data_IF_968554943886
#
_entry.id   IF_968554943886
#
_cell.length_a   1.000
_cell.length_b   1.000
_cell.length_c   1.000
_cell.angle_alpha   90.00
_cell.angle_beta   90.00
_cell.angle_gamma   90.00
#
_symmetry.space_group_name_H-M   'P 1'
#
loop_
_entity.id
_entity.type
_entity.pdbx_description
1 polymer ?
#
# COMPACT_ATOMS: atom_id res chain seq x y z
N UNK A 1 -9.19 0.08 -7.36
CA UNK A 1 -9.10 1.09 -8.20
C UNK A 1 -7.98 1.86 -8.39
N UNK A 2 -7.31 2.45 -7.43
CA UNK A 2 -5.41 3.00 -7.64
C UNK A 2 -4.60 2.26 -8.35
N UNK A 3 -4.67 1.01 -7.68
CA UNK A 3 -3.78 0.77 -8.62
C UNK A 3 -3.74 -0.13 -9.55
N UNK A 4 -5.69 -0.88 -10.21
CA UNK A 4 -6.00 -0.46 -11.60
C UNK A 4 -5.31 0.26 -12.21
N UNK A 5 -5.73 1.57 -11.69
CA UNK A 5 -5.45 2.72 -12.65
C UNK A 5 -4.66 3.03 -12.94
N UNK A 6 -3.19 3.09 -12.09
CA UNK A 6 -1.76 3.20 -12.06
C UNK A 6 -1.08 2.10 -12.72
N UNK A 7 -1.61 0.96 -12.88
CA UNK A 7 -1.27 -0.57 -13.98
C UNK A 7 -2.10 0.03 -15.54
N UNK A 8 -2.74 0.63 -15.51
CA UNK A 8 -3.39 0.78 -17.09
C UNK A 8 -2.49 2.40 -17.33
N UNK A 9 -2.53 2.90 -16.46
CA UNK A 9 -1.50 4.43 -16.87
C UNK A 9 0.29 3.92 -17.32
N UNK A 10 0.91 2.92 -16.72
CA UNK A 10 1.58 2.58 -16.98
C UNK A 10 1.43 1.71 -18.18
N UNK A 11 1.17 0.58 -18.38
CA UNK A 11 1.17 0.01 -19.84
C UNK A 11 0.81 0.95 -20.71
N UNK A 12 -0.38 1.72 -20.48
CA UNK A 12 -0.84 2.45 -21.59
C UNK A 12 0.10 3.80 -22.17
N UNK A 13 1.56 4.07 -21.18
CA UNK A 13 2.41 5.03 -21.57
C UNK A 13 3.60 4.02 -22.52
N UNK A 14 3.47 2.93 -21.51
CA UNK A 14 4.79 2.28 -22.48
C UNK A 14 4.22 1.61 -23.84
N UNK A 15 2.83 1.73 -24.14
CA UNK A 15 2.42 1.19 -25.41
C UNK A 15 2.91 2.39 -26.32
N UNK A 16 2.08 3.53 -25.77
CA UNK A 16 1.98 5.05 -26.44
C UNK A 16 3.69 5.13 -26.79
N UNK A 17 4.79 4.83 -25.93
CA UNK A 17 5.83 5.48 -26.45
C UNK A 17 6.57 4.19 -27.47
N UNK A 18 6.36 2.79 -27.36
CA UNK A 18 6.58 1.87 -27.87
C UNK A 18 6.29 2.90 -29.56
N UNK A 19 4.88 2.30 -29.57
CA UNK A 19 4.10 2.61 -30.74
C UNK A 19 4.36 4.25 -31.40
N UNK A 20 4.65 5.42 -30.75
CA UNK A 20 4.87 6.51 -30.99
C UNK A 20 3.14 7.33 -31.32
N UNK A 21 2.58 6.77 -30.48
CA UNK A 21 1.05 7.09 -30.45
C UNK A 21 0.40 7.81 -29.26
N UNK A 22 0.66 8.93 -29.24
CA UNK A 22 0.18 10.01 -28.67
C UNK A 22 -1.19 9.72 -27.90
N UNK A 23 -2.13 9.66 -28.77
CA UNK A 23 -3.71 8.96 -28.19
C UNK A 23 -3.44 8.64 -26.72
N UNK A 24 -2.33 7.48 -26.94
CA UNK A 24 -2.27 6.36 -25.72
C UNK A 24 -1.20 6.84 -24.54
N UNK A 25 -0.46 7.89 -25.09
CA UNK A 25 0.14 8.55 -24.16
C UNK A 25 -0.95 9.61 -23.37
N UNK A 26 -1.88 10.41 -23.89
CA UNK A 26 -3.43 10.79 -23.36
C UNK A 26 -4.05 10.22 -22.67
N UNK A 27 -3.90 8.63 -22.91
CA UNK A 27 -5.18 8.00 -21.96
C UNK A 27 -4.25 7.41 -20.77
N UNK A 28 -2.87 7.31 -20.92
CA UNK A 28 -2.19 6.73 -20.14
C UNK A 28 -2.43 8.06 -18.83
N UNK A 29 -2.07 9.26 -19.15
CA UNK A 29 -2.42 10.42 -18.41
C UNK A 29 -4.27 10.46 -17.97
N UNK A 30 -5.10 10.37 -18.44
CA UNK A 30 -6.50 10.00 -18.18
C UNK A 30 -6.30 8.97 -16.60
N UNK A 31 -5.74 7.52 -17.12
CA UNK A 31 -5.66 6.91 -16.28
C UNK A 31 -5.33 7.60 -14.76
N UNK A 32 -3.37 8.20 -14.90
CA UNK A 32 -2.67 8.94 -14.07
C UNK A 32 -3.48 10.03 -12.92
N UNK A 33 -4.03 10.89 -13.75
CA UNK A 33 -4.93 11.63 -13.36
C UNK A 33 -6.71 11.17 -12.56
N UNK A 34 -6.86 10.26 -13.09
CA UNK A 34 -8.22 9.85 -12.22
C UNK A 34 -7.41 8.94 -10.74
N UNK A 35 -6.29 8.44 -11.19
CA UNK A 35 -5.67 7.89 -10.15
C UNK A 35 -5.52 9.14 -8.67
N UNK A 36 -4.95 9.96 -9.06
CA UNK A 36 -4.89 11.25 -8.26
C UNK A 36 -6.36 11.59 -7.49
N UNK A 37 -6.84 11.52 -8.11
CA UNK A 37 -8.78 11.56 -7.73
C UNK A 37 -8.78 10.57 -6.63
N UNK A 38 -8.46 9.71 -6.89
CA UNK A 38 -8.62 8.41 -5.82
C UNK A 38 -7.87 8.24 -4.34
N UNK A 39 -6.46 9.15 -4.79
CA UNK A 39 -5.74 9.27 -3.46
C UNK A 39 -4.87 10.37 -4.34
N UNK A 40 -4.78 11.12 -3.02
CA UNK A 40 -3.67 12.31 -3.55
C UNK A 40 -2.50 11.78 -3.65
N UNK A 41 -1.39 11.20 -2.41
CA UNK A 41 -0.43 11.41 -3.01
C UNK A 41 -0.34 10.30 -3.78
N UNK A 42 -1.13 10.05 -4.49
CA UNK A 42 -0.83 9.45 -5.93
C UNK A 42 -0.02 10.44 -7.39
N UNK A 43 -0.54 11.65 -7.02
CA UNK A 43 0.61 12.23 -7.55
C UNK A 43 2.40 12.59 -7.82
N UNK A 44 2.58 11.89 -6.98
CA UNK A 44 4.28 11.40 -7.53
C UNK A 44 3.93 10.37 -8.56
N UNK A 45 2.87 9.67 -9.30
CA UNK A 45 2.79 9.27 -10.40
C UNK A 45 3.27 9.93 -11.69
N UNK A 46 2.84 11.15 -11.54
CA UNK A 46 3.62 11.75 -12.56
C UNK A 46 5.12 11.99 -12.57
N UNK A 47 6.15 11.27 -11.93
CA UNK A 47 7.66 11.13 -12.04
C UNK A 47 7.33 9.86 -13.03
N UNK A 48 6.38 9.21 -13.82
CA UNK A 48 6.74 8.69 -14.86
C UNK A 48 6.47 9.48 -15.97
N UNK A 49 6.42 10.54 -16.20
CA UNK A 49 6.99 11.55 -17.18
C UNK A 49 8.23 11.31 -17.66
N UNK A 50 9.36 10.98 -16.65
CA UNK A 50 10.64 10.83 -17.24
C UNK A 50 10.68 9.67 -18.15
N UNK A 51 9.72 8.56 -18.40
CA UNK A 51 10.20 7.82 -18.99
C UNK A 51 10.03 8.37 -20.66
N UNK A 52 8.86 9.29 -20.38
CA UNK A 52 8.84 9.99 -21.80
C UNK A 52 10.10 10.69 -22.39
N UNK A 53 10.77 11.48 -21.63
CA UNK A 53 12.66 12.10 -22.04
C UNK A 53 12.69 10.84 -21.77
N UNK A 54 13.41 10.55 -21.34
CA UNK A 54 14.02 9.05 -21.28
C UNK A 54 14.20 8.10 -22.69
N UNK A 55 12.54 7.98 -23.32
CA UNK A 55 12.72 7.42 -24.01
C UNK A 55 12.76 8.25 -26.02
N UNK A 56 12.54 9.58 -25.14
CA UNK A 56 12.95 10.61 -26.41
C UNK A 56 13.74 10.77 -27.13
N UNK A 57 15.10 11.02 -25.95
CA UNK A 57 16.89 10.66 -25.68
C UNK A 57 17.00 9.61 -26.48
N UNK A 58 16.60 8.63 -25.90
CA UNK A 58 17.10 6.67 -26.49
C UNK A 58 16.66 6.82 -28.31
N UNK A 59 15.25 7.91 -28.42
CA UNK A 59 14.89 7.54 -29.80
C UNK A 59 15.69 8.73 -30.65
N UNK A 60 16.25 9.45 -30.08
CA UNK A 60 16.88 10.44 -30.72
C UNK A 60 16.16 11.61 -31.25
N UNK A 61 15.07 11.95 -30.85
CA UNK A 61 13.65 12.97 -30.97
C UNK A 61 14.33 14.20 -31.28
N UNK A 62 13.41 15.40 -32.11
CA UNK A 62 13.47 16.39 -31.56
C UNK A 62 13.20 17.12 -30.12
N UNK A 63 13.53 18.06 -29.36
CA UNK A 63 12.69 17.89 -28.29
C UNK A 63 11.70 18.88 -28.33
N UNK A 64 11.10 19.47 -29.54
CA UNK A 64 9.93 19.81 -30.04
C UNK A 64 9.07 18.22 -29.92
N UNK A 65 9.36 17.42 -30.64
CA UNK A 65 8.33 16.19 -30.16
C UNK A 65 8.54 15.43 -28.96
N UNK A 66 9.42 15.26 -28.02
CA UNK A 66 9.16 14.93 -27.15
C UNK A 66 8.19 15.90 -25.83
N UNK A 67 8.53 17.17 -26.24
CA UNK A 67 7.35 17.85 -25.57
C UNK A 67 6.18 18.09 -26.28
N UNK A 68 5.69 17.69 -27.29
CA UNK A 68 4.34 17.09 -27.75
C UNK A 68 4.32 15.67 -27.19
N UNK A 69 4.58 14.57 -26.72
CA UNK A 69 4.54 13.39 -26.32
C UNK A 69 3.82 14.33 -24.67
N UNK A 70 5.12 14.92 -24.52
CA UNK A 70 4.41 15.57 -22.83
C UNK A 70 3.14 15.61 -22.59
N UNK A 71 2.93 16.83 -23.52
CA UNK A 71 1.79 17.33 -23.88
C UNK A 71 0.66 16.66 -23.85
N UNK A 72 0.05 15.67 -24.42
CA UNK A 72 -0.87 14.59 -24.71
C UNK A 72 -0.81 13.86 -23.31
N UNK A 73 0.12 13.35 -22.38
CA UNK A 73 0.06 12.92 -21.08
C UNK A 73 -0.19 14.18 -20.33
N UNK A 74 0.08 15.59 -20.29
CA UNK A 74 -0.54 16.16 -19.33
C UNK A 74 -1.48 16.78 -19.75
N UNK A 75 -2.34 16.80 -21.18
CA UNK A 75 -3.79 16.92 -21.19
C UNK A 75 -4.76 15.66 -20.77
N UNK A 76 -4.19 14.90 -21.37
CA UNK A 76 -4.96 13.60 -20.54
C UNK A 76 -5.17 13.52 -19.26
N UNK A 77 -4.20 13.90 -18.55
CA UNK A 77 -4.46 13.72 -16.72
C UNK A 77 -5.07 14.99 -16.32
N UNK A 78 -5.03 16.37 -16.80
CA UNK A 78 -5.53 17.14 -16.84
C UNK A 78 -6.80 17.04 -17.03
N UNK A 79 -7.16 16.88 -18.26
CA UNK A 79 -8.95 16.41 -18.76
C UNK A 79 -9.30 15.45 -17.51
N UNK A 80 -8.73 14.40 -17.31
CA UNK A 80 -9.07 13.26 -15.99
C UNK A 80 -9.22 14.01 -14.87
N UNK A 81 -8.63 14.97 -14.49
CA UNK A 81 -8.75 15.74 -13.25
C UNK A 81 -9.66 16.82 -12.86
N UNK A 82 -10.04 17.57 -14.31
CA UNK A 82 -11.38 18.58 -14.38
C UNK A 82 -12.20 17.66 -14.52
N UNK A 83 -12.72 16.77 -14.89
CA UNK A 83 -14.09 15.65 -15.50
C UNK A 83 -14.45 15.68 -13.74
N UNK A 84 -13.73 14.64 -12.77
CA UNK A 84 -13.48 14.39 -11.79
C UNK A 84 -14.09 15.33 -10.79
N UNK A 85 -13.05 16.31 -11.03
CA UNK A 85 -13.50 17.21 -9.96
C UNK A 85 -14.55 17.90 -10.10
N UNK A 86 -15.09 18.53 -11.42
CA UNK A 86 -16.45 18.89 -12.09
C UNK A 86 -17.68 17.99 -10.91
N UNK A 87 -17.26 16.53 -11.58
CA UNK A 87 -18.42 15.80 -11.13
C UNK A 87 -18.79 15.72 -9.53
N UNK A 88 -17.56 15.91 -8.68
CA UNK A 88 -17.86 16.04 -7.28
C UNK A 88 -18.11 17.05 -6.96
N UNK A 89 -17.91 18.56 -7.35
CA UNK A 89 -18.18 19.46 -7.36
C UNK A 89 -20.05 19.61 -8.06
N UNK A 90 -20.44 19.30 -8.45
CA UNK A 90 -22.20 18.85 -9.06
C UNK A 90 -22.48 18.16 -8.34
N UNK A 91 -21.94 17.13 -7.37
CA UNK A 91 -22.63 16.70 -6.18
C UNK A 91 -22.49 17.11 -4.67
N UNK A 92 -21.18 17.49 -3.99
CA UNK A 92 -20.83 18.14 -2.92
C UNK A 92 -20.88 19.79 -2.85
N UNK A 93 -20.49 20.61 -4.11
CA UNK A 93 -20.32 21.91 -3.83
C UNK A 93 -19.45 22.13 -4.45
N UNK A 94 -19.09 23.02 -4.84
CA UNK A 94 -17.82 23.48 -6.11
C UNK A 94 -16.44 23.42 -4.42
N UNK A 95 -16.81 24.41 -3.35
CA UNK A 95 -15.57 24.31 -2.64
C UNK A 95 -15.51 23.42 -1.38
N UNK A 96 -16.00 22.53 -1.51
CA UNK A 96 -15.55 21.45 -0.83
C UNK A 96 -14.48 20.74 -1.34
N UNK A 97 -13.90 20.31 -2.65
CA UNK A 97 -12.72 19.46 -2.71
C UNK A 97 -11.71 20.43 -2.76
N UNK A 98 -11.57 21.92 -2.52
CA UNK A 98 -10.94 22.67 -2.41
C UNK A 98 -10.65 22.87 -1.09
N UNK A 99 -11.41 22.67 0.22
CA UNK A 99 -11.50 22.93 1.38
C UNK A 99 -11.01 21.63 2.09
N UNK A 100 -11.41 20.55 1.22
CA UNK A 100 -10.60 19.20 1.78
C UNK A 100 -9.20 19.18 1.60
N UNK A 101 -8.81 19.95 0.00
CA UNK A 101 -7.56 19.65 -0.13
C UNK A 101 -6.37 20.36 1.20
N UNK A 102 -7.05 21.51 1.48
CA UNK A 102 -6.43 22.85 2.31
C UNK A 102 -6.34 22.01 3.73
N UNK A 103 -7.87 21.65 4.24
CA UNK A 103 -7.72 20.24 5.19
C UNK A 103 -6.10 19.41 5.32
N UNK A 104 -6.31 19.30 4.40
CA UNK A 104 -5.10 17.87 4.21
C UNK A 104 -3.44 18.42 4.35
N UNK A 105 -3.69 19.54 3.82
CA UNK A 105 -2.03 20.26 3.58
C UNK A 105 -1.97 20.90 5.25
N UNK A 106 -3.46 21.35 5.75
CA UNK A 106 -2.87 21.64 7.26
C UNK A 106 -2.17 20.37 8.20
N UNK A 107 -2.82 18.99 8.12
CA UNK A 107 -2.79 17.94 9.15
C UNK A 107 -1.19 18.02 8.62
N UNK A 108 -0.39 18.05 7.86
CA UNK A 108 0.52 17.90 7.61
C UNK A 108 1.87 18.33 8.47
N UNK A 109 1.77 19.60 8.95
CA UNK A 109 2.30 20.17 10.08
C UNK A 109 1.88 19.71 11.36
N UNK A 110 1.13 18.75 11.47
CA UNK A 110 0.73 18.52 12.88
C UNK A 110 1.58 17.35 13.49
N UNK A 111 1.74 16.86 12.82
CA UNK A 111 2.97 15.39 13.28
C UNK A 111 4.21 15.47 12.46
N UNK A 112 5.31 15.40 13.38
CA UNK A 112 6.28 14.88 13.00
C UNK A 112 7.21 14.28 11.90
N UNK A 113 5.91 12.50 11.96
CA UNK A 113 5.50 11.98 11.36
C UNK A 113 5.46 11.74 9.85
N UNK A 114 4.84 13.38 9.61
CA UNK A 114 4.63 13.23 8.21
C UNK A 114 5.18 14.70 7.40
N UNK A 115 6.31 14.63 8.07
CA UNK A 115 7.72 15.79 7.76
C UNK A 115 8.12 15.09 5.95
N UNK A 116 8.14 15.75 5.03
CA UNK A 116 8.99 14.86 3.94
C UNK A 116 10.08 14.09 4.10
N UNK A 117 11.05 14.67 5.23
CA UNK A 117 12.08 14.04 5.38
C UNK A 117 11.90 13.14 6.37
N UNK A 118 11.23 13.01 6.87
CA UNK A 118 10.49 11.53 7.92
C UNK A 118 10.10 10.60 6.59
N UNK A 119 9.56 10.53 6.05
CA UNK A 119 9.07 9.77 5.02
C UNK A 119 9.90 9.29 4.57
N UNK A 120 10.52 10.13 3.84
CA UNK A 120 12.25 9.45 2.76
C UNK A 120 12.88 8.71 3.39
N UNK A 121 13.39 9.35 5.11
CA UNK A 121 13.89 8.65 5.98
C UNK A 121 13.72 7.26 6.49
N UNK A 122 12.80 7.03 6.18
CA UNK A 122 11.96 5.70 6.77
C UNK A 122 11.94 4.64 5.43
N UNK A 123 11.54 4.83 4.57
CA UNK A 123 11.88 4.57 3.39
C UNK A 123 13.49 4.05 3.19
N UNK A 124 14.61 4.88 3.29
CA UNK A 124 15.69 4.77 3.26
C UNK A 124 16.31 3.68 4.13
N UNK A 125 15.40 3.58 5.65
CA UNK A 125 16.38 3.14 6.45
C UNK A 125 15.58 1.38 6.70
N UNK A 126 14.09 1.22 6.17
CA UNK A 126 13.38 0.09 5.59
C UNK A 126 14.66 -0.78 4.31
N UNK A 127 15.36 0.18 3.37
CA UNK A 127 16.30 -0.44 2.50
C UNK A 127 17.53 -0.79 2.68
N UNK A 128 17.62 -0.04 3.97
CA UNK A 128 19.06 -0.54 4.54
C UNK A 128 18.42 -1.78 5.77
N UNK A 129 18.05 -2.11 6.39
CA UNK A 129 17.53 -3.10 7.12
C UNK A 129 17.31 -4.13 6.30
N UNK A 130 16.78 -4.55 4.91
CA UNK A 130 16.83 -5.40 4.37
C UNK A 130 17.52 -5.91 3.77
N UNK A 131 18.52 -4.59 3.21
CA UNK A 131 19.85 -5.19 2.82
C UNK A 131 20.88 -6.60 3.42
N UNK A 132 20.44 -6.30 4.49
CA UNK A 132 21.37 -7.44 5.26
C UNK A 132 21.05 -8.58 4.68
N UNK A 133 19.37 -9.07 4.49
CA UNK A 133 19.04 -10.08 3.46
C UNK A 133 20.13 -10.62 2.45
N UNK A 134 19.81 -9.54 1.08
CA UNK A 134 20.60 -9.77 -0.08
C UNK A 134 21.84 -9.83 -0.23
N UNK A 135 22.80 -9.19 1.15
CA UNK A 135 24.09 -9.62 1.58
C UNK A 135 24.24 -10.97 1.92
N UNK A 136 23.82 -11.58 2.51
CA UNK A 136 23.40 -13.03 3.00
C UNK A 136 23.48 -13.80 1.43
N UNK A 137 22.20 -13.86 0.97
CA UNK A 137 21.94 -14.42 -0.38
C UNK A 137 23.20 -14.20 -1.17
N UNK A 138 23.51 -13.12 -1.57
CA UNK A 138 24.57 -12.50 -2.56
C UNK A 138 25.98 -13.44 -2.22
N UNK A 139 26.28 -13.18 -0.57
CA UNK A 139 27.55 -14.19 -0.61
C UNK A 139 27.43 -15.31 -0.76
N UNK A 140 26.55 -15.80 -0.15
CA UNK A 140 26.30 -17.66 -0.61
C UNK A 140 25.96 -17.76 -2.28
N UNK A 141 25.84 -17.19 -2.53
CA UNK A 141 25.99 -17.22 -4.60
C UNK A 141 27.20 -17.09 -4.61
N UNK A 142 27.92 -15.76 -4.07
CA UNK A 142 29.10 -15.89 -4.61
C UNK A 142 30.14 -17.00 -3.90
N UNK A 143 29.86 -17.11 -3.07
CA UNK A 143 31.16 -18.59 -2.18
C UNK A 143 30.87 -19.85 -3.24
N UNK A 144 29.22 -20.17 -3.74
CA UNK A 144 29.48 -21.04 -4.30
C UNK A 144 29.90 -21.08 -5.99
N UNK A 145 29.75 -19.89 -6.17
CA UNK A 145 30.41 -19.39 -8.05
C UNK A 145 31.99 -19.51 -8.08
N UNK A 146 32.46 -19.25 -6.59
CA UNK A 146 34.22 -18.82 -6.59
C UNK A 146 34.43 -20.83 -6.28
N UNK A 147 33.64 -21.47 -5.45
CA UNK A 147 33.69 -23.16 -5.63
C UNK A 147 33.34 -23.60 -7.13
N UNK A 148 32.94 -23.19 -8.15
CA UNK A 148 32.46 -23.84 -9.13
C UNK A 148 33.92 -23.53 -10.42
N UNK A 149 34.30 -21.68 -9.44
CA UNK A 149 35.76 -20.82 -10.57
C UNK A 149 36.91 -21.85 -10.52
N UNK A 150 36.65 -22.31 -9.29
CA UNK A 150 38.80 -22.61 -8.62
C UNK A 150 38.64 -23.77 -8.76
N UNK A 151 37.65 -24.76 -9.21
CA UNK A 151 37.62 -26.82 -9.43
C UNK A 151 37.14 -26.98 -10.75
N UNK A 152 37.38 -26.14 -11.99
CA UNK A 152 36.85 -26.36 -12.74
C UNK A 152 36.75 -27.99 -13.84
N UNK A 153 35.31 -28.49 -13.95
CA UNK A 153 35.90 -30.03 -14.90
C UNK A 153 36.04 -30.80 -13.30
N UNK A 154 36.35 -30.97 -12.21
CA UNK A 154 36.23 -31.74 -11.47
C UNK A 154 34.99 -31.53 -10.72
N UNK A 155 34.62 -32.94 -10.35
CA UNK A 155 32.61 -33.98 -9.84
C UNK A 155 31.95 -32.88 -9.68
N UNK A 156 31.89 -31.82 -11.04
CA UNK A 156 30.34 -30.76 -11.19
C UNK A 156 29.23 -31.32 -10.65
N UNK A 157 29.05 -32.70 -11.08
CA UNK A 157 27.55 -33.18 -10.54
C UNK A 157 27.51 -33.01 -8.50
N UNK A 158 28.43 -33.55 -8.26
CA UNK A 158 28.78 -33.04 -6.79
C UNK A 158 28.60 -32.50 -6.03
N UNK A 159 29.26 -31.00 -6.75
CA UNK A 159 29.76 -29.71 -5.86
C UNK A 159 28.16 -28.93 -6.63
N UNK A 160 27.51 -29.52 -7.27
CA UNK A 160 26.14 -29.48 -8.13
C UNK A 160 25.19 -29.59 -6.54
N UNK A 161 25.27 -30.83 -6.30
CA UNK A 161 24.60 -31.73 -5.05
C UNK A 161 24.96 -31.03 -4.10
N UNK A 162 26.00 -30.97 -3.66
CA UNK A 162 26.54 -30.18 -2.47
C UNK A 162 25.80 -28.61 -2.66
N UNK A 163 26.00 -28.08 -3.01
CA UNK A 163 25.31 -26.66 -3.05
C UNK A 163 23.67 -26.67 -2.92
N UNK A 164 23.06 -27.25 -3.84
CA UNK A 164 21.33 -27.51 -3.57
C UNK A 164 21.25 -28.10 -2.14
N UNK A 165 21.74 -29.08 -1.74
CA UNK A 165 22.04 -29.10 -0.40
C UNK A 165 22.07 -28.22 0.73
N UNK A 166 22.90 -27.62 0.44
CA UNK A 166 23.08 -25.90 1.23
C UNK A 166 22.22 -24.70 1.25
N UNK A 167 21.41 -24.98 -0.14
CA UNK A 167 20.14 -24.06 0.31
C UNK A 167 18.87 -24.20 1.03
N UNK A 168 18.90 -25.42 1.74
CA UNK A 168 17.63 -25.89 2.93
C UNK A 168 18.36 -25.21 4.24
N UNK A 169 19.70 -25.24 4.23
CA UNK A 169 20.18 -25.21 5.31
C UNK A 169 20.45 -23.82 5.52
N UNK A 170 20.74 -22.79 4.48
CA UNK A 170 20.62 -21.06 4.40
C UNK A 170 18.95 -20.98 4.84
N UNK A 171 17.93 -21.96 4.21
CA UNK A 171 17.09 -20.96 4.34
C UNK A 171 16.46 -21.34 5.89
N UNK A 172 17.18 -22.45 6.24
CA UNK A 172 16.40 -22.83 7.89
C UNK A 172 17.31 -21.77 8.53
N UNK A 173 18.46 -21.34 8.39
CA UNK A 173 18.98 -20.31 8.56
C UNK A 173 18.27 -18.63 8.67
N UNK A 174 17.96 -18.70 8.17
CA UNK A 174 17.66 -17.52 7.55
C UNK A 174 15.63 -17.19 8.32
N UNK A 175 15.10 -18.60 8.50
CA UNK A 175 13.62 -18.98 9.22
C UNK A 175 14.34 -18.47 10.67
N UNK A 176 15.60 -19.02 11.58
CA UNK A 176 16.04 -18.82 12.61
C UNK A 176 16.08 -16.95 12.55
N UNK A 177 16.37 -16.27 12.03
CA UNK A 177 16.07 -14.70 11.95
C UNK A 177 15.46 -14.34 11.51
N UNK A 178 14.25 -14.46 11.47
CA UNK A 178 13.12 -13.55 11.21
C UNK A 178 12.75 -13.50 9.94
N UNK A 179 13.11 -13.95 9.16
CA UNK A 179 13.22 -13.86 7.76
C UNK A 179 12.20 -14.66 6.64
N UNK A 180 11.45 -15.69 7.84
CA UNK A 180 9.65 -16.37 7.52
C UNK A 180 8.87 -15.51 8.55
N UNK A 181 7.96 -15.65 8.19
CA UNK A 181 6.80 -15.76 9.44
C UNK A 181 5.57 -16.33 8.79
N UNK A 182 5.13 -17.29 8.96
CA UNK A 182 3.86 -18.04 8.29
C UNK A 182 2.75 -17.71 9.09
N UNK A 183 2.58 -16.84 9.60
CA UNK A 183 1.70 -16.12 10.23
C UNK A 183 0.99 -14.98 9.23
N UNK A 184 -0.13 -15.54 8.16
CA UNK A 184 -0.58 -14.84 7.16
C UNK A 184 -1.68 -13.52 7.34
N UNK A 185 -1.90 -13.45 8.70
CA UNK A 185 -2.86 -12.45 8.96
C UNK A 185 -2.51 -10.80 8.42
N UNK A 186 -1.26 -10.89 8.44
CA UNK A 186 -0.99 -9.67 8.12
C UNK A 186 0.11 -9.80 6.80
N UNK A 187 1.02 -8.16 6.13
CA UNK A 187 2.28 -8.85 5.28
C UNK A 187 3.34 -9.00 6.01
N UNK A 188 3.65 -9.48 7.24
CA UNK A 188 4.64 -10.00 8.03
C UNK A 188 5.47 -11.17 7.48
N UNK A 189 4.49 -12.59 6.86
CA UNK A 189 5.38 -13.62 5.77
C UNK A 189 5.64 -13.54 4.46
N UNK A 190 5.18 -11.95 4.13
CA UNK A 190 6.31 -12.15 2.54
C UNK A 190 6.81 -10.64 2.28
N UNK A 191 6.99 -9.43 3.48
CA UNK A 191 7.65 -8.61 3.35
C UNK A 191 9.16 -8.39 2.85
N UNK A 192 9.53 -9.39 4.04
CA UNK A 192 11.41 -9.53 3.65
C UNK A 192 11.49 -10.21 2.14
N UNK A 193 11.40 -10.78 1.51
CA UNK A 193 11.40 -11.58 0.64
C UNK A 193 10.65 -10.62 -0.22
N UNK A 194 9.61 -9.69 -0.59
CA UNK A 194 9.28 -8.97 -1.74
C UNK A 194 10.61 -7.76 -1.27
N UNK A 195 11.19 -7.28 -0.36
CA UNK A 195 12.36 -6.46 -0.38
C UNK A 195 13.41 -7.12 -0.80
N UNK A 196 13.57 -8.78 -0.84
CA UNK A 196 14.52 -9.33 -1.75
C UNK A 196 14.51 -9.12 -2.92
N UNK A 197 12.93 -9.23 -3.71
CA UNK A 197 12.43 -9.19 -5.05
C UNK A 197 13.02 -7.84 -5.13
N UNK A 198 12.56 -6.66 -4.78
CA UNK A 198 12.67 -5.40 -5.15
C UNK A 198 14.53 -4.60 -5.25
N UNK A 199 14.66 -5.51 -4.40
CA UNK A 199 16.42 -5.42 -5.09
C UNK A 199 17.10 -6.08 -6.07
N UNK A 200 16.55 -7.70 -6.02
CA UNK A 200 16.78 -7.77 -7.63
C UNK A 200 16.26 -7.03 -8.43
N UNK A 201 15.09 -6.78 -8.49
CA UNK A 201 14.60 -6.08 -9.50
C UNK A 201 15.76 -4.33 -10.03
N UNK A 202 15.63 -4.01 -8.80
CA UNK A 202 16.65 -2.90 -8.53
C UNK A 202 17.68 -3.00 -9.67
N UNK A 203 18.63 -4.38 -9.38
CA UNK A 203 19.67 -4.84 -9.78
C UNK A 203 19.82 -4.94 -11.46
N UNK A 204 18.68 -5.81 -11.72
CA UNK A 204 18.28 -6.37 -12.72
C UNK A 204 18.13 -5.00 -14.14
N UNK A 205 16.91 -3.95 -13.23
CA UNK A 205 16.88 -2.79 -13.89
C UNK A 205 18.43 -2.25 -14.43
N UNK A 206 18.89 -2.00 -13.47
CA UNK A 206 20.25 -0.96 -13.82
C UNK A 206 21.26 -1.52 -14.40
N UNK A 207 21.11 -2.89 -14.60
CA UNK A 207 22.20 -3.70 -15.40
C UNK A 207 21.51 -3.59 -17.02
N UNK A 208 20.26 -3.79 -17.01
CA UNK A 208 19.59 -3.70 -18.41
C UNK A 208 19.55 -2.38 -18.96
N UNK A 209 19.38 -0.96 -17.99
CA UNK A 209 19.78 0.05 -18.18
C UNK A 209 21.64 0.64 -19.22
N UNK A 210 22.49 -0.12 -18.34
CA UNK A 210 24.16 0.14 -18.58
C UNK A 210 24.04 -0.97 -19.92
N UNK A 211 23.41 -2.31 -19.70
CA UNK A 211 24.02 -2.70 -21.13
C UNK A 211 23.46 -2.32 -21.95
N UNK A 212 24.84 -1.74 -23.06
CA UNK A 212 24.51 -0.94 -24.57
C UNK A 212 23.38 -2.35 -25.85
N UNK A 213 23.63 -3.55 -25.56
CA UNK A 213 23.26 -4.19 -26.00
C UNK A 213 21.94 -4.70 -26.40
N UNK A 214 21.08 -4.27 -25.02
CA UNK A 214 19.73 -4.54 -24.97
C UNK A 214 19.45 -3.39 -25.47
N UNK A 215 17.55 -4.20 -26.43
CA UNK A 215 16.92 -3.28 -26.92
C UNK A 215 16.10 -1.94 -26.33
N UNK A 216 15.91 -0.81 -26.88
CA UNK A 216 15.54 0.61 -26.78
C UNK A 216 13.89 -0.04 -25.41
N UNK A 217 13.11 -1.04 -26.23
CA UNK A 217 12.24 -1.05 -25.16
C UNK A 217 12.53 -1.85 -23.93
N UNK A 218 13.33 -2.63 -24.23
CA UNK A 218 13.84 -3.08 -22.71
C UNK A 218 13.91 -2.46 -21.78
N UNK A 219 14.78 -1.37 -21.84
CA UNK A 219 15.54 -0.03 -21.33
C UNK A 219 14.60 0.76 -20.74
N UNK A 220 13.37 1.04 -21.93
CA UNK A 220 12.24 1.70 -20.89
C UNK A 220 11.33 1.09 -19.83
N UNK A 221 11.32 0.25 -20.12
CA UNK A 221 10.20 -1.07 -19.52
C UNK A 221 11.45 -1.23 -18.03
N UNK A 222 12.64 -1.08 -17.95
CA UNK A 222 13.25 -1.29 -17.24
C UNK A 222 13.51 0.13 -16.28
N UNK A 223 13.13 1.22 -16.82
CA UNK A 223 13.14 2.60 -16.48
C UNK A 223 11.77 2.68 -15.96
N UNK A 224 10.96 2.58 -16.59
CA UNK A 224 9.80 2.24 -15.82
C UNK A 224 9.58 1.46 -14.31
N UNK A 225 9.79 0.66 -14.71
CA UNK A 225 9.66 -0.43 -13.01
C UNK A 225 10.42 -0.45 -12.20
N UNK A 226 11.62 1.37 -12.58
CA UNK A 226 12.56 1.54 -11.38
C UNK A 226 11.61 2.61 -10.88
N UNK A 227 10.87 3.41 -11.87
CA UNK A 227 10.58 4.73 -11.35
C UNK A 227 9.59 4.13 -10.30
N UNK A 228 8.39 2.92 -11.13
CA UNK A 228 7.92 2.64 -10.28
C UNK A 228 8.08 2.08 -8.50
N UNK A 229 9.07 1.56 -8.34
CA UNK A 229 9.49 0.87 -7.37
C UNK A 229 10.13 2.35 -6.96
N UNK A 230 10.48 3.03 -6.78
CA UNK A 230 11.21 4.45 -6.06
C UNK A 230 9.87 5.33 -6.08
N UNK A 231 8.99 5.36 -6.92
CA UNK A 231 7.84 6.14 -6.58
C UNK A 231 6.64 6.24 -5.61
N UNK A 232 7.05 5.19 -5.57
CA UNK A 232 4.97 4.17 -4.86
C UNK A 232 5.40 4.57 -3.05
N UNK A 233 6.16 4.35 -2.47
CA UNK A 233 6.61 4.14 -1.41
C UNK A 233 6.39 6.12 -0.97
N UNK A 234 6.50 7.06 -1.57
CA UNK A 234 6.70 8.53 -1.69
C UNK A 234 5.26 8.81 -1.09
N UNK A 235 4.92 9.61 -0.40
CA UNK A 235 4.06 10.10 0.22
C UNK A 235 2.89 9.61 1.24
N UNK A 236 3.56 8.51 1.55
CA UNK A 236 2.93 7.37 2.99
C UNK A 236 3.96 7.64 3.74
N UNK A 237 3.89 7.64 5.49
CA UNK A 237 5.01 6.84 6.23
C UNK A 237 5.04 5.51 6.37
N UNK A 238 4.17 4.91 5.61
CA UNK A 238 4.35 3.40 5.72
C UNK A 238 5.29 2.81 5.11
N UNK A 239 6.73 3.42 5.04
CA UNK A 239 7.86 3.10 4.78
C UNK A 239 7.83 1.98 3.31
N UNK A 240 8.52 1.03 3.02
CA UNK A 240 8.27 0.18 1.85
C UNK A 240 7.39 -0.56 1.79
N UNK A 241 6.05 -0.88 2.64
CA UNK A 241 4.96 -1.59 2.56
C UNK A 241 3.94 -1.11 1.54
N UNK A 242 3.72 -0.17 0.97
CA UNK A 242 3.51 0.24 -0.24
C UNK A 242 3.52 -0.46 -1.57
N UNK A 243 4.88 -0.61 -1.40
CA UNK A 243 5.64 -1.40 -2.71
C UNK A 243 5.11 -2.82 -3.06
N UNK A 244 4.47 -3.39 -1.79
CA UNK A 244 4.10 -4.37 -2.13
C UNK A 244 2.73 -4.66 -2.39
N UNK A 245 2.01 -3.40 -2.70
CA UNK A 245 0.90 -3.36 -3.48
C UNK A 245 1.08 -3.09 -4.93
N UNK A 246 2.13 -2.87 -5.28
CA UNK A 246 2.60 -2.65 -7.04
C UNK A 246 3.40 -3.75 -7.23
N UNK A 247 3.36 -5.08 -6.39
CA UNK A 247 4.27 -6.50 -7.06
C UNK A 247 3.77 -6.90 -8.25
N UNK A 248 2.37 -6.69 -8.91
CA UNK A 248 1.74 -7.13 -10.06
C UNK A 248 2.24 -6.75 -11.08
N UNK A 249 2.86 -5.01 -11.17
CA UNK A 249 3.53 -4.55 -12.34
C UNK A 249 5.12 -4.81 -12.44
N UNK A 250 5.93 -4.98 -10.94
CA UNK A 250 7.37 -4.75 -10.62
C UNK A 250 7.53 -6.85 -11.12
N UNK A 251 6.98 -7.64 -10.03
CA UNK A 251 7.20 -8.96 -10.44
C UNK A 251 7.02 -9.35 -11.39
N UNK A 252 6.10 -9.37 -11.84
CA UNK A 252 6.34 -10.50 -14.07
C UNK A 252 7.56 -9.76 -14.62
N UNK A 253 7.61 -8.54 -14.69
CA UNK A 253 9.20 -7.83 -15.19
C UNK A 253 10.20 -8.24 -14.59
N UNK A 254 10.28 -8.23 -13.12
CA UNK A 254 11.31 -9.25 -12.52
C UNK A 254 11.56 -10.30 -13.10
N UNK A 255 10.83 -11.45 -12.82
CA UNK A 255 10.97 -12.75 -13.54
C UNK A 255 11.35 -12.63 -14.75
N UNK A 256 10.84 -12.05 -15.93
CA UNK A 256 11.13 -12.07 -16.76
C UNK A 256 12.50 -11.27 -17.19
N UNK A 257 12.68 -10.23 -16.72
CA UNK A 257 14.10 -10.13 -16.52
C UNK A 257 15.09 -11.35 -16.44
N UNK A 258 14.67 -11.83 -15.17
CA UNK A 258 16.06 -12.94 -14.42
C UNK A 258 15.90 -14.05 -15.21
N UNK A 259 14.57 -14.29 -16.02
CA UNK A 259 14.41 -15.65 -17.38
C UNK A 259 15.80 -15.31 -18.50
N UNK A 260 15.68 -13.98 -18.51
CA UNK A 260 16.72 -13.84 -19.27
C UNK A 260 18.34 -13.94 -18.91
N UNK A 261 18.52 -13.03 -17.76
CA UNK A 261 19.81 -13.32 -16.94
C UNK A 261 20.05 -14.83 -16.97
N UNK A 262 18.81 -16.00 -16.62
CA UNK A 262 19.60 -17.23 -16.10
C UNK A 262 20.00 -17.96 -17.72
N UNK A 263 19.30 -17.48 -18.74
CA UNK A 263 19.74 -18.13 -20.09
C UNK A 263 20.41 -17.36 -20.31
N UNK A 264 21.46 -15.75 -20.30
CA UNK A 264 22.47 -15.76 -20.34
C UNK A 264 23.75 -16.77 -19.44
N UNK A 265 23.40 -16.77 -18.52
CA UNK A 265 24.52 -17.24 -17.43
C UNK A 265 24.47 -18.49 -17.43
N UNK A 266 23.41 -19.43 -18.00
CA UNK A 266 23.75 -20.65 -18.41
C UNK A 266 24.72 -20.89 -19.47
N UNK A 267 25.30 -20.06 -20.33
CA UNK A 267 26.45 -20.03 -21.17
C UNK A 267 27.89 -20.49 -20.52
N UNK A 268 27.99 -19.55 -18.89
CA UNK A 268 28.94 -19.61 -17.94
C UNK A 268 29.18 -20.82 -16.89
N UNK A 269 30.33 -21.59 -17.35
CA UNK A 269 30.67 -22.93 -16.25
C UNK A 269 30.18 -22.91 -15.18
N UNK A 270 30.96 -21.38 -14.61
CA UNK A 270 30.92 -21.63 -12.86
C UNK A 270 29.16 -20.58 -13.00
N UNK A 271 28.56 -20.65 -13.48
CA UNK A 271 27.04 -19.73 -13.04
C UNK A 271 26.20 -20.65 -12.28
N UNK A 272 26.25 -21.84 -12.14
CA UNK A 272 25.48 -22.20 -11.58
C UNK A 272 24.95 -21.90 -9.88
N UNK A 273 26.13 -21.81 -8.87
CA UNK A 273 25.24 -21.16 -7.80
C UNK A 273 24.59 -19.80 -8.03
N UNK A 274 24.88 -18.72 -8.80
CA UNK A 274 23.97 -17.87 -8.97
C UNK A 274 22.81 -18.15 -9.74
N UNK A 275 22.45 -19.10 -10.83
CA UNK A 275 21.14 -19.50 -11.07
C UNK A 275 20.37 -19.93 -9.82
N UNK A 276 21.03 -21.22 -9.23
CA UNK A 276 20.46 -21.61 -8.15
C UNK A 276 19.59 -20.59 -7.17
N UNK A 277 20.41 -19.53 -7.03
CA UNK A 277 20.02 -18.83 -5.80
C UNK A 277 18.44 -17.86 -6.18
N UNK A 278 18.73 -17.62 -7.28
CA UNK A 278 18.02 -16.32 -8.17
C UNK A 278 16.86 -17.69 -8.17
N UNK A 279 16.79 -18.99 -8.49
CA UNK A 279 15.55 -19.29 -8.88
C UNK A 279 15.29 -19.84 -7.24
N UNK A 280 15.87 -19.83 -6.64
CA UNK A 280 15.75 -20.25 -4.83
C UNK A 280 14.93 -19.13 -4.61
N UNK A 281 15.46 -17.94 -4.76
CA UNK A 281 14.49 -16.38 -4.55
C UNK A 281 13.09 -16.65 -5.08
N UNK A 282 12.82 -16.76 -6.21
CA UNK A 282 11.89 -16.61 -7.22
C UNK A 282 11.18 -17.81 -6.42
N UNK A 283 11.12 -18.55 -6.46
CA UNK A 283 10.63 -19.90 -5.64
C UNK A 283 10.01 -19.48 -4.19
N UNK A 284 10.59 -19.33 -3.61
CA UNK A 284 10.50 -18.60 -2.08
C UNK A 284 9.77 -17.49 -2.15
N UNK A 285 9.45 -16.70 -2.61
CA UNK A 285 9.06 -15.38 -3.34
C UNK A 285 7.21 -16.22 -3.40
N UNK A 286 7.18 -16.76 -4.31
CA UNK A 286 5.88 -17.48 -5.11
C UNK A 286 5.58 -17.90 -4.13
N UNK A 287 5.81 -18.89 -2.94
CA UNK A 287 5.48 -19.52 -2.00
C UNK A 287 4.37 -18.66 -1.07
N UNK A 288 5.75 -17.60 -0.44
CA UNK A 288 5.14 -16.59 0.22
C UNK A 288 4.16 -16.02 -0.14
N UNK A 289 4.07 -15.56 -1.29
CA UNK A 289 2.99 -14.74 -1.93
C UNK A 289 1.84 -15.50 -2.08
N UNK A 290 1.80 -16.89 -2.38
CA UNK A 290 0.41 -17.79 -2.58
C UNK A 290 0.17 -18.12 -1.63
N UNK A 291 0.81 -18.41 -0.62
CA UNK A 291 0.42 -18.47 0.74
C UNK A 291 0.05 -17.37 1.30
N UNK A 292 0.36 -16.47 1.69
CA UNK A 292 -0.28 -14.87 2.06
C UNK A 292 -1.66 -14.71 1.02
N UNK A 293 -1.90 -15.00 -0.13
CA UNK A 293 -3.07 -14.69 -1.18
C UNK A 293 -3.58 -15.77 -0.99
N UNK A 294 -3.45 -16.99 -0.56
CA UNK A 294 -4.84 -17.69 0.16
C UNK A 294 -5.27 -18.14 1.59
N UNK A 295 -4.22 -17.61 2.02
CA UNK A 295 -5.01 -17.23 3.88
C UNK A 295 -4.88 -16.15 4.72
N UNK A 296 -4.37 -15.06 4.38
CA UNK A 296 -4.20 -14.11 4.59
C UNK A 296 -5.44 -13.27 4.36
N UNK A 297 -6.53 -12.56 5.00
CA UNK A 297 -7.65 -11.39 4.97
C UNK A 297 -6.77 -10.17 5.36
N UNK A 298 -6.55 -9.24 4.99
CA UNK A 298 -6.11 -7.92 5.79
C UNK A 298 -7.20 -7.45 6.84
N UNK A 299 -6.87 -7.46 8.43
CA UNK A 299 -7.43 -6.71 9.02
C UNK A 299 -8.57 -7.51 9.48
N UNK A 300 -9.46 -8.39 8.44
CA UNK A 300 -10.68 -8.77 8.42
C UNK A 300 -10.80 -10.50 9.96
N UNK A 301 -9.64 -11.42 9.79
CA UNK A 301 -9.63 -12.37 10.51
C UNK A 301 -8.65 -13.07 10.80
N UNK A 302 -8.43 -13.83 11.85
CA UNK A 302 -6.93 -14.98 12.53
C UNK A 302 -7.05 -15.98 11.08
N UNK A 303 -5.88 -15.72 10.66
CA UNK A 303 -5.58 -17.01 9.77
C UNK A 303 -6.54 -18.39 9.81
N UNK A 304 -7.08 -19.15 8.49
CA UNK A 304 -7.83 -20.09 9.05
C UNK A 304 -9.46 -20.07 8.44
N UNK A 305 -9.53 -18.85 9.33
CA UNK A 305 -11.70 -18.75 9.51
C UNK A 305 -12.16 -18.15 8.09
N UNK A 306 -13.19 -18.72 8.06
CA UNK A 306 -13.89 -18.75 7.00
C UNK A 306 -14.38 -17.02 6.88
N UNK A 307 -14.42 -16.49 5.89
CA UNK A 307 -14.93 -15.13 5.56
C UNK A 307 -16.65 -15.68 4.62
N UNK A 308 -17.49 -16.48 5.09
CA UNK A 308 -18.59 -16.60 4.43
C UNK A 308 -20.32 -15.79 4.88
N UNK A 309 -19.79 -15.30 6.67
CA UNK A 309 -21.01 -14.94 6.57
C UNK A 309 -21.27 -13.50 6.32
N UNK A 310 -22.99 -12.73 6.09
CA UNK A 310 -22.72 -11.53 6.26
C UNK A 310 -23.61 -10.88 7.00
N UNK A 311 -23.58 -10.34 7.44
CA UNK A 311 -24.65 -8.69 7.96
C UNK A 311 -25.54 -8.44 7.38
N UNK A 312 -26.93 -8.54 7.88
CA UNK A 312 -28.28 -8.80 7.37
C UNK A 312 -28.65 -7.30 7.36
N UNK A 313 -30.18 -7.05 7.04
CA UNK A 313 -31.05 -5.77 6.99
C UNK A 313 -29.62 -4.68 7.00
N UNK A 314 -28.77 -4.38 6.14
CA UNK A 314 -27.62 -3.65 5.79
C UNK A 314 -27.80 -3.07 4.59
N UNK A 315 -28.05 -2.00 3.75
CA UNK A 315 -27.78 -2.10 2.36
C UNK A 315 -26.44 -1.86 2.13
N UNK A 316 -25.89 -1.18 2.21
CA UNK A 316 -24.34 -1.02 2.42
C UNK A 316 -23.33 -1.87 2.21
N UNK A 317 -23.79 -3.07 3.49
CA UNK A 317 -23.01 -4.37 3.40
C UNK A 317 -23.54 -5.33 2.70
N UNK A 318 -24.04 -5.38 1.90
CA UNK A 318 -25.21 -6.44 1.15
C UNK A 318 -24.63 -7.37 0.67
N UNK A 319 -23.03 -7.10 -0.08
CA UNK A 319 -21.84 -7.26 -0.72
C UNK A 319 -20.75 -8.07 -0.09
N UNK A 320 -20.78 -7.36 1.39
CA UNK A 320 -19.69 -7.73 2.07
C UNK A 320 -19.73 -9.07 3.00
N UNK A 321 -18.67 -9.63 3.11
CA UNK A 321 -18.68 -10.93 3.96
C UNK A 321 -17.22 -11.32 4.57
N UNK A 322 -17.58 -11.18 5.98
CA UNK A 322 -16.25 -11.19 6.95
C UNK A 322 -16.36 -12.63 7.85
N UNK A 323 -15.36 -12.48 8.54
CA UNK A 323 -15.90 -13.94 9.84
C UNK A 323 -17.02 -14.14 10.61
N UNK A 324 -17.77 -15.12 11.16
CA UNK A 324 -18.57 -15.17 11.81
C UNK A 324 -18.74 -14.49 12.89
N UNK A 325 -18.08 -14.23 13.82
CA UNK A 325 -17.98 -13.61 15.11
C UNK A 325 -17.92 -11.76 14.98
N UNK A 326 -16.87 -11.67 13.42
CA UNK A 326 -16.87 -10.03 13.41
C UNK A 326 -18.87 -9.88 12.90
N UNK A 327 -19.21 -10.77 12.13
CA UNK A 327 -20.39 -10.87 11.71
C UNK A 327 -21.17 -10.41 12.32
N UNK A 328 -21.43 -11.42 13.80
CA UNK A 328 -22.40 -11.35 14.85
C UNK A 328 -22.64 -10.06 15.52
N UNK A 329 -21.42 -9.55 16.09
CA UNK A 329 -21.01 -8.29 16.76
C UNK A 329 -21.22 -6.83 15.93
N UNK A 330 -21.00 -7.33 14.31
CA UNK A 330 -21.40 -5.44 13.55
C UNK A 330 -22.92 -5.67 13.77
N UNK A 331 -24.07 -6.72 13.11
CA UNK A 331 -25.12 -7.58 13.33
C UNK A 331 -25.40 -6.46 14.78
N UNK A 332 -25.47 -6.62 15.83
CA UNK A 332 -25.45 -6.54 17.02
C UNK A 332 -26.11 -4.95 16.90
N UNK A 333 -24.87 -4.11 16.37
CA UNK A 333 -24.94 -2.22 16.59
C UNK A 333 -25.47 -2.06 15.29
N UNK A 334 -26.11 -2.95 13.70
CA UNK A 334 -26.73 -2.51 13.03
C UNK A 334 -27.99 -2.91 13.53
N UNK A 335 -28.72 -3.65 14.28
CA UNK A 335 -30.05 -4.22 14.67
C UNK A 335 -30.29 -2.67 15.76
N UNK A 336 -29.27 -2.84 16.32
CA UNK A 336 -29.41 -1.78 18.20
C UNK A 336 -29.98 -0.40 16.85
N UNK A 337 -29.13 0.14 15.89
CA UNK A 337 -29.01 1.10 15.26
C UNK A 337 -30.57 1.05 14.44
N UNK A 338 -30.79 0.29 14.01
CA UNK A 338 -32.71 -0.02 13.08
C UNK A 338 -33.47 0.41 14.06
N UNK A 339 -33.24 -0.16 15.26
CA UNK A 339 -34.00 -0.17 16.16
C UNK A 339 -34.57 1.01 16.97
N UNK A 340 -33.71 1.84 17.14
CA UNK A 340 -33.69 3.52 17.54
C UNK A 340 -33.55 4.88 16.52
N UNK A 341 -33.50 4.20 15.32
CA UNK A 341 -33.30 5.06 13.99
C UNK A 341 -34.46 6.32 13.89
N UNK A 342 -35.37 5.87 14.76
CA UNK A 342 -36.90 6.61 14.26
C UNK A 342 -36.72 7.86 15.60
N UNK A 343 -36.27 7.43 16.57
CA UNK A 343 -35.73 8.08 17.70
C UNK A 343 -35.01 9.03 17.20
N UNK A 344 -33.43 8.92 16.66
CA UNK A 344 -32.56 10.07 16.23
C UNK A 344 -33.25 11.41 15.42
N UNK A 345 -32.46 12.92 15.88
CA UNK A 345 -33.42 13.47 15.23
C UNK A 345 -32.45 13.77 13.96
N UNK A 346 -33.32 14.46 12.63
CA UNK A 346 -32.91 14.88 11.59
C UNK A 346 -31.47 15.40 11.54
N UNK A 347 -30.58 16.12 12.60
CA UNK A 347 -29.55 16.43 12.89
C UNK A 347 -28.73 15.43 13.40
N UNK A 348 -28.71 14.29 13.80
CA UNK A 348 -28.29 13.58 15.09
C UNK A 348 -27.15 13.25 14.25
N UNK A 349 -25.68 13.63 15.49
CA UNK A 349 -24.35 13.10 14.91
C UNK A 349 -23.88 12.09 15.63
N UNK A 350 -22.89 11.16 15.05
CA UNK A 350 -22.04 10.27 15.55
C UNK A 350 -20.95 10.61 15.72
N UNK A 351 -20.57 9.81 17.16
CA UNK A 351 -18.72 10.21 18.08
C UNK A 351 -18.31 8.53 18.01
N UNK A 352 -17.18 8.12 17.06
CA UNK A 352 -16.95 6.93 16.93
C UNK A 352 -15.28 7.25 17.32
N UNK A 353 -15.21 6.20 18.68
CA UNK A 353 -13.81 5.92 18.61
C UNK A 353 -13.14 4.74 19.05
N UNK A 354 -11.98 4.11 18.56
CA UNK A 354 -11.22 2.90 18.88
C UNK A 354 -11.24 2.57 17.16
N UNK A 355 -10.68 2.91 15.97
CA UNK A 355 -10.39 2.31 14.74
C UNK A 355 -11.97 2.28 14.13
N UNK A 356 -12.62 3.15 14.58
CA UNK A 356 -14.37 2.86 13.75
C UNK A 356 -14.51 3.45 12.77
N UNK A 357 -14.05 4.28 12.44
CA UNK A 357 -14.50 5.96 11.52
C UNK A 357 -15.81 5.26 10.78
N UNK A 358 -16.08 4.37 10.58
CA UNK A 358 -16.96 3.25 9.00
C UNK A 358 -18.23 3.44 9.43
N UNK A 359 -18.79 3.46 10.62
CA UNK A 359 -19.89 3.95 11.34
C UNK A 359 -20.46 4.75 10.90
N UNK A 360 -19.88 6.18 10.51
CA UNK A 360 -20.42 7.32 10.20
C UNK A 360 -20.61 7.27 8.95
N UNK A 361 -20.68 6.68 8.13
CA UNK A 361 -20.49 6.42 6.36
C UNK A 361 -21.72 4.79 6.81
N UNK A 362 -22.03 4.17 7.27
CA UNK A 362 -22.66 3.09 7.58
C UNK A 362 -24.19 3.54 7.75
N UNK A 363 -24.08 4.60 8.69
CA UNK A 363 -25.50 4.86 9.54
C UNK A 363 -25.82 6.58 8.56
N UNK A 364 -25.54 7.28 7.41
CA UNK A 364 -25.25 8.15 7.09
C UNK A 364 -25.33 9.57 8.11
N UNK A 365 -24.52 8.91 8.94
CA UNK A 365 -24.34 10.07 10.04
C UNK A 365 -23.01 11.08 10.16
N UNK A 366 -23.11 12.70 10.21
CA UNK A 366 -21.98 13.12 9.95
C UNK A 366 -21.45 13.14 11.51
N UNK A 367 -19.78 13.02 11.49
CA UNK A 367 -19.39 12.90 12.73
C UNK A 367 -19.33 13.81 13.60
N UNK A 368 -19.33 13.49 15.33
CA UNK A 368 -20.04 14.44 15.91
C UNK A 368 -18.26 15.45 16.37
N UNK A 369 -17.45 15.13 16.13
CA UNK A 369 -15.90 15.91 16.33
C UNK A 369 -16.06 16.50 14.73
N UNK A 370 -14.94 17.29 14.53
CA UNK A 370 -14.37 18.40 13.84
C UNK A 370 -13.74 17.17 12.67
N UNK A 371 -13.16 15.86 13.09
CA UNK A 371 -12.58 14.71 12.41
C UNK A 371 -13.11 13.68 12.16
N UNK A 372 -13.45 12.96 10.81
CA UNK A 372 -14.23 11.74 11.14
C UNK A 372 -13.24 10.33 11.73
N UNK A 373 -12.16 10.48 11.87
CA UNK A 373 -11.45 9.72 12.35
C UNK A 373 -10.20 9.68 13.67
N UNK A 374 -11.26 10.07 14.51
CA UNK A 374 -10.93 11.23 15.55
C UNK A 374 -9.15 9.98 16.41
N UNK A 375 -8.91 9.10 15.91
CA UNK A 375 -7.87 7.84 16.79
C UNK A 375 -6.48 8.76 16.08
N UNK A 376 -6.60 8.94 15.04
CA UNK A 376 -5.60 9.73 14.21
C UNK A 376 -4.70 10.23 14.37
N UNK A 377 -3.85 10.24 14.59
CA UNK A 377 -2.19 11.07 14.83
C UNK A 377 -2.97 12.75 14.50
N UNK A 378 -3.19 13.05 13.41
CA UNK A 378 -3.39 13.92 12.49
C UNK A 378 -4.30 14.75 13.49
N UNK A 379 -5.12 14.11 14.02
CA UNK A 379 -6.22 14.65 15.25
C UNK A 379 -5.67 15.02 16.62
N UNK A 380 -5.43 16.23 17.23
CA UNK A 380 -4.57 16.23 18.79
C UNK A 380 -5.67 16.54 19.38
N UNK A 381 -5.26 15.72 20.71
CA UNK A 381 -6.00 15.48 21.91
C UNK A 381 -6.64 17.04 22.24
N UNK A 382 -5.87 17.97 22.36
CA UNK A 382 -6.03 19.70 22.82
C UNK A 382 -7.50 19.80 21.45
N UNK A 383 -7.28 19.53 20.41
CA UNK A 383 -8.64 19.33 19.68
C UNK A 383 -9.43 19.03 19.67
N UNK A 384 -9.38 17.61 19.98
CA UNK A 384 -10.62 16.63 20.49
C UNK A 384 -11.25 17.26 21.84
N UNK A 385 -10.29 17.73 23.17
CA UNK A 385 -10.65 18.67 24.35
C UNK A 385 -11.58 19.71 23.87
N UNK A 386 -11.32 20.52 23.05
CA UNK A 386 -12.08 21.86 22.17
C UNK A 386 -13.45 21.21 21.53
N UNK A 387 -13.72 19.93 20.55
CA UNK A 387 -14.70 20.01 20.36
C UNK A 387 -15.31 19.27 21.49
N UNK A 388 -15.25 18.33 22.01
CA UNK A 388 -15.75 17.84 23.22
C UNK A 388 -16.53 19.08 24.38
N UNK A 389 -15.97 19.93 25.03
CA UNK A 389 -16.43 20.78 25.19
C UNK A 389 -17.35 21.67 24.49
N UNK A 390 -17.18 22.23 23.63
CA UNK A 390 -18.38 22.95 22.39
C UNK A 390 -19.69 21.66 22.44
N UNK A 391 -19.60 20.56 22.00
CA UNK A 391 -20.63 19.62 22.60
C UNK A 391 -21.62 19.65 23.80
N UNK A 392 -20.54 19.84 24.68
CA UNK A 392 -20.97 19.93 26.07
C UNK A 392 -21.99 21.29 26.58
N UNK A 393 -21.54 22.21 26.17
CA UNK A 393 -21.44 23.90 25.88
C UNK A 393 -23.03 23.76 25.27
N UNK A 394 -22.98 22.62 23.94
CA UNK A 394 -24.25 23.27 23.21
C UNK A 394 -25.29 22.11 24.17
N UNK A 395 -25.58 21.52 24.64
CA UNK A 395 -26.10 20.56 24.66
C UNK A 395 -26.48 19.19 24.42
N UNK A 396 -25.60 19.26 23.29
CA UNK A 396 -25.87 18.22 22.04
C UNK A 396 -24.75 16.65 22.66
N UNK A 397 -26.06 15.90 22.88
CA UNK A 397 -25.68 14.27 23.04
C UNK A 397 -25.67 13.39 21.69
N UNK A 398 -24.57 13.53 20.87
CA UNK A 398 -24.74 12.73 20.05
C UNK A 398 -24.53 11.00 20.14
N UNK A 399 -24.97 10.18 19.48
CA UNK A 399 -24.72 8.84 19.61
C UNK A 399 -23.72 8.62 20.02
N UNK A 400 -22.61 7.47 20.60
CA UNK A 400 -21.12 7.17 20.83
C UNK A 400 -21.45 5.90 20.23
N UNK A 401 -20.22 5.67 19.72
CA UNK A 401 -19.87 4.10 19.01
C UNK A 401 -18.56 3.84 19.69
N UNK A 402 -17.92 2.84 20.18
CA UNK A 402 -16.64 2.91 20.95
C UNK A 402 -16.55 1.32 20.59
N UNK A 403 -14.97 0.93 19.99
CA UNK A 403 -14.22 -0.43 20.12
C UNK A 403 -13.29 -0.11 21.05
N UNK A 404 -13.33 -0.38 22.65
CA UNK A 404 -12.64 -0.05 23.52
C UNK A 404 -11.20 -1.14 23.38
N UNK A 405 -11.30 -2.43 22.51
CA UNK A 405 -10.40 -3.65 22.58
C UNK A 405 -9.26 -2.66 21.09
N UNK A 406 -9.48 -1.59 20.16
CA UNK A 406 -8.74 -1.14 19.33
C UNK A 406 -8.09 0.10 20.09
N UNK A 407 -8.04 0.75 20.96
CA UNK A 407 -7.30 2.21 21.32
C UNK A 407 -6.24 1.30 21.47
N UNK A 408 -4.64 2.26 21.23
CA UNK A 408 -3.70 1.93 21.29
C UNK A 408 -3.15 2.18 22.35
N UNK A 409 -3.16 1.69 24.01
CA UNK A 409 -2.44 2.11 24.93
C UNK A 409 -1.21 2.40 24.80
N UNK A 410 -0.43 1.91 24.30
CA UNK A 410 1.22 2.52 24.36
C UNK A 410 1.00 3.76 23.58
N UNK A 411 0.38 4.01 22.44
CA UNK A 411 0.24 5.82 21.84
C UNK A 411 -0.30 6.65 22.99
N UNK A 412 0.82 7.03 23.79
CA UNK A 412 0.41 8.26 24.81
C UNK A 412 -0.95 9.22 24.15
N UNK A 413 -1.07 9.58 22.57
CA UNK A 413 -1.73 10.71 22.42
C UNK A 413 -3.10 9.84 22.80
N UNK A 414 -3.11 9.13 21.89
CA UNK A 414 -4.29 7.90 21.76
C UNK A 414 -4.83 7.98 22.98
N UNK A 415 -4.03 7.28 24.29
CA UNK A 415 -4.63 6.99 25.52
C UNK A 415 -5.08 8.07 26.07
N UNK A 416 -4.55 9.87 25.77
CA UNK A 416 -5.16 10.86 26.44
C UNK A 416 -6.11 11.34 25.77
N UNK A 417 -6.99 10.89 24.67
CA UNK A 417 -8.00 10.98 23.52
C UNK A 417 -9.04 10.20 24.32
N UNK A 418 -8.71 8.52 24.70
CA UNK A 418 -9.41 7.94 24.83
C UNK A 418 -9.90 8.22 27.12
N UNK A 419 -9.17 8.90 27.30
CA UNK A 419 -9.32 9.93 28.99
C UNK A 419 -10.35 10.68 28.69
N UNK A 420 -10.11 11.41 27.61
CA UNK A 420 -11.14 12.89 27.36
C UNK A 420 -12.06 12.35 26.94
N UNK A 421 -12.15 11.18 26.26
CA UNK A 421 -13.88 11.27 26.27
C UNK A 421 -14.16 10.29 27.00
N UNK A 422 -13.55 9.30 28.07
CA UNK A 422 -14.43 8.76 29.48
C UNK A 422 -14.81 9.69 29.99
N UNK A 423 -14.31 10.78 30.36
CA UNK A 423 -14.52 12.01 31.70
C UNK A 423 -15.73 12.86 30.31
N UNK A 424 -16.06 12.64 29.62
CA UNK A 424 -17.18 13.51 28.06
C UNK A 424 -18.07 12.59 28.81
N UNK A 425 -18.08 11.17 28.60
CA UNK A 425 -19.23 10.19 29.22
C UNK A 425 -19.65 10.55 30.18
N UNK A 426 -18.74 10.45 31.19
CA UNK A 426 -18.99 10.41 32.46
C UNK A 426 -19.61 11.68 33.18
N UNK A 427 -19.28 13.04 32.47
CA UNK A 427 -20.22 14.26 32.80
C UNK A 427 -21.32 14.47 32.41
N UNK A 428 -21.77 13.92 30.88
CA UNK A 428 -22.99 14.25 30.30
C UNK A 428 -23.74 13.06 30.65
N UNK A 429 -23.80 12.30 31.51
CA UNK A 429 -24.42 11.10 31.93
C UNK A 429 -25.01 10.09 30.91
N UNK A 430 -23.94 9.87 30.53
CA UNK A 430 -24.15 8.92 29.17
C UNK A 430 -24.59 7.50 29.75
N UNK A 431 -25.11 6.68 29.56
CA UNK A 431 -25.57 5.16 29.91
C UNK A 431 -25.30 4.74 28.66
N UNK A 432 -24.63 3.12 28.74
CA UNK A 432 -24.47 1.84 28.07
C UNK A 432 -25.43 1.12 27.53
N UNK A 433 -25.53 1.25 26.09
CA UNK A 433 -26.91 0.88 25.85
C UNK A 433 -26.73 -0.98 25.58
N UNK A 434 -25.58 -0.72 24.79
CA UNK A 434 -25.19 -1.87 24.12
C UNK A 434 -23.26 -2.54 24.51
N UNK A 435 -23.12 -3.52 25.27
CA UNK A 435 -21.98 -3.95 24.85
C UNK A 435 -21.79 -5.35 24.27
N UNK A 436 -20.97 -6.07 23.63
CA UNK A 436 -21.02 -7.03 22.68
C UNK A 436 -19.75 -7.54 22.81
N UNK A 437 -18.88 -7.60 23.71
CA UNK A 437 -17.52 -7.43 23.89
C UNK A 437 -16.23 -6.82 23.03
N UNK A 438 -17.21 -6.12 22.23
CA UNK A 438 -16.23 -5.85 20.78
C UNK A 438 -16.71 -3.93 20.74
N UNK A 439 -18.04 -3.61 20.31
CA UNK A 439 -18.52 -2.61 20.54
C UNK A 439 -19.56 -2.12 21.31
N UNK A 440 -19.31 -0.85 22.11
CA UNK A 440 -19.77 -0.52 23.08
C UNK A 440 -21.04 0.74 22.24
N UNK A 441 -22.03 0.88 23.09
CA UNK A 441 -22.85 1.86 22.42
C UNK A 441 -23.23 2.74 23.51
N UNK A 442 -23.17 4.40 23.55
CA UNK A 442 -23.95 4.93 24.78
C UNK A 442 -24.97 6.18 23.95
N UNK A 443 -26.04 6.04 25.00
CA UNK A 443 -26.61 7.69 24.58
C UNK A 443 -26.89 8.30 25.86
#
# INVERSE_FOLDING_TARGET
>A
LTFFLFLCGTVLLYRGLIWQNRKWMAFAGVCLGASVLTRLPNIVECALIIAVFYYGILKKKKAAEIWKDVAACVIGFVAAFLVGFLAISLQFRFDAYPKMLVGLAGYSGTDETYSSLSMITSVVSAYVEAFKWVLILGIAALLGTVLFFLFPGKFEKGKMVLYLCMLPVLLRFLWGRGMFNLQYAFYWSVFEWCMVLLYVAIGLCIWTLADPLVFRRDKLLSLMVLLVILITPIGSNNETYPNMNNLFLVAPVTFWMGYRLLLKLRRLPYSFACRAMLVCVAVVFLIQSTGFGVRAVFRDSIEGQKRDTRVVNCKKLSGAKTNRANAEQLQDVVDYYAEHADELEENSRLLTFGDVPGFCWLFDLPSALSHDWPDMNTYPAETMRTDLEALSQAGEKPLVILCPGKVDTEDAQETQKWELLQEFLAQNAYEMKLDNGTYQIYE
#
